data_IF_749816483170
#
_entry.id   IF_749816483170
#
_cell.length_a   1.000
_cell.length_b   1.000
_cell.length_c   1.000
_cell.angle_alpha   90.00
_cell.angle_beta   90.00
_cell.angle_gamma   90.00
#
_symmetry.space_group_name_H-M   'P 1'
#
loop_
_entity.id
_entity.type
_entity.pdbx_description
1 polymer ?
#
# COMPACT_ATOMS: atom_id res chain seq x y z
N UNK A 1 -9.22 68.58 -40.63
CA UNK A 1 -8.02 67.32 -40.66
C UNK A 1 -8.01 66.16 -40.05
N UNK A 2 -8.55 65.19 -40.66
CA UNK A 2 -9.01 63.50 -39.85
C UNK A 2 -7.54 63.02 -39.08
N UNK A 3 -7.46 62.88 -38.13
CA UNK A 3 -6.71 61.64 -37.60
C UNK A 3 -7.26 60.63 -36.89
N UNK A 4 -7.65 59.65 -37.43
CA UNK A 4 -8.55 58.53 -37.13
C UNK A 4 -7.57 57.08 -36.83
N UNK A 5 -7.68 56.38 -36.19
CA UNK A 5 -7.25 54.55 -36.34
C UNK A 5 -6.23 54.36 -36.71
N UNK A 6 -5.09 54.68 -35.80
CA UNK A 6 -4.22 53.20 -35.61
C UNK A 6 -3.79 52.07 -34.85
N UNK A 7 -4.95 51.81 -33.87
CA UNK A 7 -4.72 51.13 -32.67
C UNK A 7 -5.96 50.22 -32.97
N UNK A 8 -5.95 49.09 -33.42
CA UNK A 8 -6.93 48.31 -33.83
C UNK A 8 -6.32 46.49 -33.89
N UNK A 9 -5.32 46.05 -34.54
CA UNK A 9 -5.40 44.62 -34.83
C UNK A 9 -3.75 43.95 -34.00
N UNK A 10 -2.84 44.98 -33.34
CA UNK A 10 -1.93 44.39 -32.78
C UNK A 10 -2.62 43.54 -31.27
N UNK A 11 -3.67 44.10 -30.45
CA UNK A 11 -4.40 43.38 -29.33
C UNK A 11 -5.04 42.10 -29.71
N UNK A 12 -5.69 41.40 -30.99
CA UNK A 12 -6.34 40.61 -30.85
C UNK A 12 -5.28 39.26 -31.20
N UNK A 13 -4.52 39.71 -31.58
CA UNK A 13 -3.33 38.12 -31.65
C UNK A 13 -2.65 37.92 -30.44
N UNK A 14 -2.32 38.60 -29.53
CA UNK A 14 -1.79 38.77 -28.21
C UNK A 14 -2.76 38.13 -27.65
N UNK A 15 -4.02 37.78 -27.37
CA UNK A 15 -4.91 37.35 -26.58
C UNK A 15 -5.32 35.77 -27.27
N UNK A 16 -5.02 35.28 -28.46
CA UNK A 16 -5.59 33.79 -29.06
C UNK A 16 -4.47 33.26 -28.99
N UNK A 17 -2.79 33.56 -28.69
CA UNK A 17 -2.06 33.12 -28.43
C UNK A 17 -1.42 32.38 -27.18
N UNK A 18 -2.02 33.37 -25.67
CA UNK A 18 -1.98 33.45 -24.90
C UNK A 18 -3.44 32.15 -24.15
N UNK A 19 -4.64 32.33 -24.82
CA UNK A 19 -5.97 30.92 -24.66
C UNK A 19 -4.95 29.92 -25.21
N UNK A 20 -4.26 29.41 -26.31
CA UNK A 20 -3.84 28.31 -26.52
C UNK A 20 -3.09 28.29 -26.00
N UNK A 21 -1.89 28.70 -25.29
CA UNK A 21 -0.77 27.99 -24.64
C UNK A 21 -1.41 27.61 -23.16
N UNK A 22 -2.38 28.22 -22.89
CA UNK A 22 -3.09 27.55 -21.62
C UNK A 22 -3.85 26.78 -21.48
N UNK A 23 -4.47 26.29 -23.07
CA UNK A 23 -4.88 25.38 -23.33
C UNK A 23 -4.55 24.14 -23.41
N UNK A 24 -3.30 24.31 -23.68
CA UNK A 24 -2.06 23.19 -23.97
C UNK A 24 -1.35 22.27 -22.92
N UNK A 25 -1.00 23.33 -21.70
CA UNK A 25 -0.65 23.04 -19.93
C UNK A 25 -2.16 21.90 -19.37
N UNK A 26 -3.01 21.85 -19.34
CA UNK A 26 -3.99 20.99 -18.93
C UNK A 26 -3.94 19.62 -19.22
N UNK A 27 -3.60 19.13 -20.53
CA UNK A 27 -3.53 17.42 -20.94
C UNK A 27 -2.96 16.57 -20.26
N UNK A 28 -1.75 17.04 -19.16
CA UNK A 28 -0.93 16.11 -19.15
C UNK A 28 -0.56 15.30 -17.83
N UNK A 29 -2.20 15.54 -16.80
CA UNK A 29 -2.10 14.87 -15.21
C UNK A 29 -3.43 13.57 -15.69
N UNK A 30 -3.34 12.87 -16.45
CA UNK A 30 -3.92 11.68 -16.40
C UNK A 30 -3.28 10.97 -15.15
N UNK A 31 -3.73 11.02 -13.76
CA UNK A 31 -3.05 9.74 -13.20
C UNK A 31 -2.72 8.58 -13.93
N UNK A 32 -1.66 8.21 -14.37
CA UNK A 32 -1.15 7.15 -14.64
C UNK A 32 -1.37 6.14 -13.67
N UNK A 33 -2.66 5.11 -13.77
CA UNK A 33 -3.03 3.92 -12.83
C UNK A 33 -0.87 3.42 -12.64
N UNK A 34 -0.83 2.78 -11.53
CA UNK A 34 0.26 2.39 -11.36
C UNK A 34 0.27 0.92 -12.10
N UNK A 35 0.98 0.74 -13.46
CA UNK A 35 0.96 -1.07 -13.43
C UNK A 35 2.08 -1.62 -13.14
N UNK A 36 1.11 -2.10 -12.41
CA UNK A 36 1.41 -3.31 -11.64
C UNK A 36 2.48 -4.10 -12.45
N UNK A 37 4.00 -3.98 -11.67
CA UNK A 37 5.01 -4.26 -11.95
C UNK A 37 5.07 -5.74 -11.63
N UNK A 38 4.55 -6.87 -12.51
CA UNK A 38 4.75 -8.24 -12.35
C UNK A 38 6.29 -8.20 -12.31
N UNK A 39 7.40 -8.19 -11.07
CA UNK A 39 8.36 -8.98 -10.91
C UNK A 39 8.36 -10.18 -10.86
N UNK A 40 8.20 -11.03 -12.22
CA UNK A 40 9.50 -12.23 -11.79
C UNK A 40 10.55 -12.95 -11.76
N UNK A 41 10.11 -13.03 -9.66
CA UNK A 41 11.31 -14.07 -9.38
C UNK A 41 11.30 -15.20 -9.37
N UNK A 42 11.75 -16.14 -10.58
CA UNK A 42 10.91 -17.60 -10.24
C UNK A 42 11.18 -18.66 -8.32
N UNK A 43 10.25 -19.17 -8.88
CA UNK A 43 9.74 -19.83 -7.78
C UNK A 43 10.06 -19.39 -5.90
N UNK A 44 10.15 -18.08 -6.05
CA UNK A 44 9.72 -17.94 -4.36
C UNK A 44 7.93 -17.07 -4.23
N UNK A 45 7.40 -17.58 -3.43
CA UNK A 45 6.19 -16.51 -2.75
C UNK A 45 6.81 -15.17 -2.63
N UNK A 46 6.27 -14.25 -2.80
CA UNK A 46 6.67 -12.58 -3.74
C UNK A 46 5.55 -12.12 -2.90
N UNK A 47 5.71 -10.97 -2.19
CA UNK A 47 4.52 -10.03 -2.38
C UNK A 47 4.71 -8.30 -2.44
N UNK A 48 3.73 -7.84 -2.46
CA UNK A 48 4.15 -6.00 -2.48
C UNK A 48 2.92 -5.72 -1.99
N UNK A 49 3.41 -4.49 -1.07
CA UNK A 49 2.22 -4.05 -0.22
C UNK A 49 2.68 -2.59 -0.75
N UNK A 50 0.88 -2.04 -1.54
CA UNK A 50 0.77 -0.92 -1.46
C UNK A 50 0.31 0.14 -0.15
N UNK A 51 0.50 1.46 0.16
CA UNK A 51 0.27 2.29 1.40
C UNK A 51 -0.05 3.71 1.33
N UNK A 52 -1.43 3.49 1.69
CA UNK A 52 -1.84 5.00 1.04
C UNK A 52 -2.11 5.71 2.43
N UNK A 53 -2.41 7.30 2.66
CA UNK A 53 -3.03 8.03 3.62
C UNK A 53 -3.61 8.95 3.18
N UNK A 54 -4.63 9.39 3.60
CA UNK A 54 -5.91 10.36 3.44
C UNK A 54 -5.25 11.08 4.83
N UNK A 55 -5.33 12.72 4.51
CA UNK A 55 -6.20 13.44 5.43
C UNK A 55 -6.65 14.49 5.21
N UNK A 56 -7.98 14.88 5.42
CA UNK A 56 -8.53 15.51 5.27
C UNK A 56 -9.39 15.08 3.45
N UNK A 57 -9.61 14.16 3.37
CA UNK A 57 -10.26 13.30 1.96
C UNK A 57 -8.90 13.72 1.17
N UNK A 58 -7.76 14.28 1.04
CA UNK A 58 -7.01 14.23 0.18
C UNK A 58 -5.77 13.51 0.25
N UNK A 59 -5.60 12.92 -0.42
CA UNK A 59 -4.27 11.71 -0.41
C UNK A 59 -3.44 12.29 -0.42
N UNK A 60 -2.42 12.03 0.64
CA UNK A 60 -1.13 13.11 1.20
C UNK A 60 0.35 11.88 0.89
N UNK A 61 0.43 10.76 0.77
CA UNK A 61 1.06 9.47 0.95
C UNK A 61 0.33 8.62 0.04
N UNK A 62 1.63 7.95 -0.69
CA UNK A 62 1.45 6.78 -1.60
C UNK A 62 3.15 6.07 -1.48
N UNK A 63 2.94 4.96 -1.22
CA UNK A 63 4.44 4.09 -0.95
C UNK A 63 3.64 2.74 -1.72
N UNK A 64 5.01 1.91 -2.56
CA UNK A 64 4.73 0.65 -2.81
C UNK A 64 6.20 0.16 -2.59
N UNK A 65 6.05 -1.19 -2.36
CA UNK A 65 7.34 -2.12 -1.67
C UNK A 65 7.15 -3.16 -1.64
N UNK A 66 8.17 -3.96 -1.67
CA UNK A 66 7.97 -5.42 -1.86
C UNK A 66 8.17 -5.94 -0.50
N UNK A 67 8.00 -7.21 -0.01
CA UNK A 67 8.00 -7.76 1.74
C UNK A 67 9.02 -8.55 1.42
N UNK A 68 9.46 -8.95 2.70
CA UNK A 68 10.02 -10.35 2.78
C UNK A 68 9.56 -11.31 3.60
N UNK A 69 9.58 -12.33 2.90
CA UNK A 69 9.02 -13.51 3.86
C UNK A 69 9.69 -14.00 4.69
N UNK A 70 8.90 -14.46 5.96
CA UNK A 70 9.93 -14.58 6.85
C UNK A 70 9.68 -15.53 7.19
N UNK A 71 10.60 -16.31 8.03
CA UNK A 71 10.53 -17.75 8.42
C UNK A 71 9.83 -18.50 9.15
N UNK A 72 8.98 -17.81 9.91
CA UNK A 72 7.58 -18.12 9.88
C UNK A 72 6.74 -18.44 9.31
N UNK A 73 6.79 -17.44 8.47
CA UNK A 73 5.71 -17.94 7.15
C UNK A 73 5.78 -18.74 6.23
N UNK A 74 7.51 -19.16 6.06
CA UNK A 74 7.41 -20.32 5.42
C UNK A 74 7.20 -22.06 6.14
N UNK A 75 7.23 -21.43 7.34
CA UNK A 75 6.77 -22.83 7.94
C UNK A 75 5.21 -22.87 8.29
N UNK A 76 4.68 -21.98 7.95
CA UNK A 76 3.42 -22.37 8.13
C UNK A 76 2.81 -22.38 6.66
N UNK A 77 3.28 -22.55 5.53
CA UNK A 77 3.35 -22.25 3.92
C UNK A 77 2.99 -24.13 4.10
N UNK A 78 4.82 -24.44 4.44
CA UNK A 78 4.99 -25.75 4.71
C UNK A 78 3.55 -26.66 5.21
N UNK A 79 3.57 -25.85 6.48
CA UNK A 79 2.59 -27.02 7.23
C UNK A 79 1.61 -27.13 6.84
N UNK A 80 0.68 -26.07 6.17
CA UNK A 80 -0.47 -26.08 5.32
C UNK A 80 -0.04 -27.24 4.27
N UNK A 81 0.71 -27.12 3.54
CA UNK A 81 0.72 -27.82 2.42
C UNK A 81 1.29 -29.78 2.68
N UNK A 82 1.47 -29.49 4.21
CA UNK A 82 1.70 -30.98 4.34
C UNK A 82 0.48 -31.68 5.24
N UNK A 83 -0.08 -30.98 6.07
CA UNK A 83 -1.15 -31.77 6.37
C UNK A 83 -2.96 -31.82 5.87
N UNK A 84 -2.38 -30.80 4.35
CA UNK A 84 -4.02 -31.02 4.18
C UNK A 84 -4.87 -30.25 5.14
N UNK A 85 -4.89 -30.20 5.95
CA UNK A 85 -5.34 -29.31 7.31
C UNK A 85 -4.97 -28.34 8.02
N UNK A 86 -4.54 -27.12 7.34
CA UNK A 86 -4.19 -26.41 8.27
C UNK A 86 -4.05 -26.34 10.00
N UNK A 87 -2.85 -26.30 10.37
CA UNK A 87 -2.98 -26.42 11.57
C UNK A 87 -3.17 -24.65 11.75
N UNK A 88 -3.36 -24.14 11.01
CA UNK A 88 -3.96 -23.08 10.50
C UNK A 88 -5.06 -23.09 10.40
N UNK A 89 -6.07 -22.81 11.40
CA UNK A 89 -7.46 -22.56 10.88
C UNK A 89 -7.96 -21.24 10.93
N UNK A 90 -6.46 -20.59 10.73
CA UNK A 90 -6.91 -18.88 10.15
C UNK A 90 -5.98 -18.49 8.93
N UNK A 91 -6.51 -17.78 8.19
CA UNK A 91 -5.97 -17.65 6.87
C UNK A 91 -4.79 -16.34 7.13
N UNK A 92 -4.30 -16.22 5.80
CA UNK A 92 -2.85 -15.26 6.10
C UNK A 92 -3.95 -13.75 5.88
N UNK A 93 -4.46 -12.90 6.43
CA UNK A 93 -5.72 -12.07 6.33
C UNK A 93 -5.49 -11.24 7.92
N UNK A 94 -4.61 -11.25 8.17
CA UNK A 94 -4.61 -10.06 9.58
C UNK A 94 -2.94 -9.06 9.26
N UNK A 95 -3.78 -7.84 9.15
CA UNK A 95 -2.76 -6.65 9.21
C UNK A 95 -2.78 -6.01 10.04
N UNK A 96 -0.84 -5.68 10.36
CA UNK A 96 -0.21 -4.80 11.43
C UNK A 96 0.01 -3.88 11.08
N UNK A 97 0.53 -2.56 11.51
CA UNK A 97 0.87 -1.77 11.38
C UNK A 97 1.98 -1.11 12.44
N UNK A 98 2.95 -0.34 12.04
CA UNK A 98 3.71 0.12 13.09
C UNK A 98 5.22 0.36 12.81
N UNK A 99 6.14 0.12 13.60
CA UNK A 99 7.60 0.75 13.43
C UNK A 99 9.03 -0.61 13.54
N UNK A 100 9.33 -0.92 12.40
CA UNK A 100 10.59 -1.71 12.69
C UNK A 100 12.02 -1.52 11.69
N UNK A 101 13.22 -2.42 12.01
CA UNK A 101 14.17 -2.02 11.69
C UNK A 101 13.95 -2.24 10.19
N UNK A 102 15.11 -2.84 9.52
CA UNK A 102 15.85 -3.66 8.39
C UNK A 102 14.90 -5.00 8.29
N UNK A 103 13.71 -5.80 7.73
CA UNK A 103 13.16 -6.83 7.41
C UNK A 103 14.25 -7.35 7.75
N UNK A 104 14.46 -8.99 8.39
CA UNK A 104 15.23 -9.74 8.25
C UNK A 104 14.19 -11.08 8.17
N UNK A 105 14.58 -12.28 7.59
CA UNK A 105 13.88 -14.00 7.11
C UNK A 105 13.78 -14.38 8.77
N UNK A 106 14.48 -13.82 9.96
CA UNK A 106 13.95 -14.03 11.25
C UNK A 106 13.64 -13.12 12.01
N UNK A 107 12.54 -12.16 11.24
CA UNK A 107 11.64 -12.18 12.37
C UNK A 107 10.33 -11.88 12.68
N UNK A 108 9.66 -12.47 13.68
CA UNK A 108 8.05 -13.03 13.51
C UNK A 108 7.73 -12.05 13.74
N UNK A 109 7.26 -10.71 14.31
CA UNK A 109 6.58 -9.72 14.37
C UNK A 109 7.23 -8.80 14.20
N UNK A 110 6.74 -7.03 13.98
CA UNK A 110 7.04 -5.79 13.91
C UNK A 110 7.73 -5.21 15.14
N UNK A 111 8.86 -4.71 15.50
CA UNK A 111 9.34 -4.74 16.51
C UNK A 111 8.55 -3.86 17.45
N UNK A 112 7.65 -2.98 17.41
CA UNK A 112 6.62 -1.68 17.83
C UNK A 112 5.59 -1.82 17.21
N UNK A 113 4.85 -2.79 17.36
CA UNK A 113 3.56 -2.41 16.62
C UNK A 113 2.31 -2.00 16.82
N UNK A 114 1.61 -1.53 16.97
CA UNK A 114 0.78 -0.61 17.28
C UNK A 114 -0.38 -0.80 17.65
N UNK A 115 -0.62 -0.29 18.89
CA UNK A 115 -1.58 -1.06 19.68
C UNK A 115 -3.00 0.16 20.07
N UNK A 116 -3.13 0.92 19.68
CA UNK A 116 -3.60 2.36 20.33
C UNK A 116 -3.78 2.96 19.19
N UNK A 117 -4.64 4.32 19.61
CA UNK A 117 -4.66 5.32 18.88
C UNK A 117 -5.80 4.69 17.28
N UNK A 118 -6.45 3.65 17.61
CA UNK A 118 -7.29 3.07 16.66
C UNK A 118 -6.26 2.19 15.83
N UNK A 119 -5.35 1.82 15.53
CA UNK A 119 -4.65 1.56 14.77
C UNK A 119 -3.74 -0.05 15.35
N UNK A 120 -4.64 -0.79 16.17
CA UNK A 120 -4.19 -2.10 16.47
C UNK A 120 -4.25 -2.89 15.28
N UNK A 121 -3.60 -4.09 15.23
CA UNK A 121 -4.17 -5.04 14.03
C UNK A 121 -5.47 -5.62 13.66
N UNK A 122 -5.58 -5.89 12.87
CA UNK A 122 -7.31 -6.11 11.67
C UNK A 122 -7.09 -7.41 11.46
N UNK A 123 -8.23 -8.11 11.76
CA UNK A 123 -8.73 -8.77 10.70
C UNK A 123 -9.03 -8.22 9.64
N UNK A 124 -8.33 -8.63 8.55
CA UNK A 124 -8.45 -8.12 6.93
C UNK A 124 -9.56 -8.87 6.14
N UNK A 125 -10.00 -10.30 6.89
CA UNK A 125 -10.74 -11.28 5.69
C UNK A 125 -12.10 -10.60 5.45
N UNK A 126 -12.48 -10.04 5.41
CA UNK A 126 -13.63 -8.78 4.51
C UNK A 126 -13.04 -7.87 3.12
N UNK A 127 -11.70 -7.79 3.04
CA UNK A 127 -10.99 -7.59 2.45
C UNK A 127 -9.88 -8.32 1.55
N UNK A 128 -10.46 -9.26 1.41
CA UNK A 128 -9.89 -10.78 0.74
C UNK A 128 -10.30 -10.73 -0.59
N UNK A 129 -9.25 -10.25 -1.97
CA UNK A 129 -9.51 -10.32 -3.32
C UNK A 129 -8.89 -11.23 -3.79
N UNK A 130 -9.54 -12.52 -4.42
CA UNK A 130 -8.90 -12.77 -5.50
C UNK A 130 -8.48 -12.30 -7.04
N UNK A 131 -7.20 -12.14 -7.02
CA UNK A 131 -6.63 -11.11 -8.38
C UNK A 131 -6.70 -12.61 -9.25
N UNK A 132 -6.20 -13.54 -9.48
CA UNK A 132 -6.09 -14.53 -9.86
C UNK A 132 -5.94 -16.09 -9.54
N UNK A 133 -5.46 -17.48 -10.36
CA UNK A 133 -5.35 -18.51 -9.91
C UNK A 133 -3.89 -18.54 -8.96
N UNK A 134 -3.13 -17.93 -9.04
CA UNK A 134 -2.06 -17.80 -8.22
C UNK A 134 -1.44 -16.43 -7.09
N UNK A 135 -2.72 -15.64 -6.98
CA UNK A 135 -2.78 -14.13 -6.94
C UNK A 135 -3.85 -13.90 -5.87
N UNK A 136 -3.93 -13.29 -4.79
CA UNK A 136 -4.68 -12.67 -4.08
C UNK A 136 -4.50 -11.44 -3.42
N UNK A 137 -5.42 -10.31 -3.24
CA UNK A 137 -5.01 -9.66 -2.09
C UNK A 137 -5.66 -9.29 -0.68
N UNK A 138 -5.05 -8.42 0.44
CA UNK A 138 -5.79 -8.47 1.48
C UNK A 138 -5.48 -7.39 1.97
N UNK A 139 -6.46 -6.22 2.20
CA UNK A 139 -6.58 -4.84 2.58
C UNK A 139 -7.41 -4.23 3.53
N UNK A 140 -6.68 -3.39 4.59
CA UNK A 140 -7.71 -3.05 5.58
C UNK A 140 -7.61 -1.40 5.39
N UNK A 141 -8.21 -0.23 6.00
CA UNK A 141 -8.79 1.29 6.26
C UNK A 141 -8.79 1.54 7.69
N UNK A 142 -7.56 1.81 7.94
CA UNK A 142 -8.02 2.17 9.46
C UNK A 142 -8.26 4.01 9.69
N UNK A 143 -8.40 4.10 10.51
CA UNK A 143 -8.86 5.70 11.27
C UNK A 143 -7.94 6.45 12.22
N UNK A 144 -6.92 7.06 11.91
CA UNK A 144 -6.14 7.10 13.81
C UNK A 144 -6.63 8.09 14.03
N UNK A 145 -7.17 7.69 15.58
CA UNK A 145 -7.77 8.71 16.89
C UNK A 145 -6.74 9.42 17.30
N UNK A 146 -5.57 9.21 17.06
CA UNK A 146 -4.78 9.75 17.53
C UNK A 146 -3.43 10.17 16.83
N UNK A 147 -2.14 10.68 17.22
CA UNK A 147 -0.54 10.68 16.57
C UNK A 147 -0.10 9.19 16.76
N UNK A 148 0.45 8.56 15.65
CA UNK A 148 1.14 7.69 15.34
C UNK A 148 2.61 7.63 14.41
N UNK A 149 3.78 6.93 14.46
CA UNK A 149 3.96 7.13 13.64
C UNK A 149 4.40 5.71 12.80
N UNK A 150 4.14 5.53 11.57
CA UNK A 150 4.76 4.45 10.93
C UNK A 150 5.34 4.15 9.81
N UNK A 151 6.21 2.75 9.79
CA UNK A 151 7.45 2.73 8.88
C UNK A 151 7.33 1.19 7.86
N UNK A 152 6.55 0.49 8.89
CA UNK A 152 6.51 -0.99 8.77
C UNK A 152 4.82 -1.37 8.69
N UNK A 153 4.43 -2.42 7.99
CA UNK A 153 3.34 -3.33 7.92
C UNK A 153 3.71 -4.60 7.90
N UNK A 154 3.24 -5.32 8.71
CA UNK A 154 2.98 -7.22 8.27
C UNK A 154 1.62 -7.81 8.53
N UNK A 155 1.94 -9.07 7.71
CA UNK A 155 0.87 -10.02 7.42
C UNK A 155 0.83 -11.05 8.26
N UNK A 156 -0.26 -11.18 8.94
CA UNK A 156 -0.09 -12.19 10.13
C UNK A 156 -1.45 -13.27 9.69
N UNK A 157 -0.76 -14.83 10.39
CA UNK A 157 -2.25 -15.61 10.35
C UNK A 157 -2.72 -15.71 11.66
N UNK A 158 -2.56 -14.96 12.13
CA UNK A 158 -3.43 -14.96 13.52
C UNK A 158 -3.70 -13.74 14.27
N UNK A 159 -5.31 -13.36 14.25
CA UNK A 159 -5.50 -11.83 14.49
C UNK A 159 -5.41 -11.51 16.44
N UNK A 160 -4.94 -12.19 16.74
CA UNK A 160 -5.10 -12.38 19.10
C UNK A 160 -3.51 -12.03 18.95
N UNK A 161 -2.15 -11.88 18.59
CA UNK A 161 -1.37 -11.53 19.09
C UNK A 161 -0.05 -10.88 19.02
N UNK A 162 0.11 -10.17 19.63
CA UNK A 162 0.87 -9.46 19.36
C UNK A 162 2.20 -9.87 19.89
N UNK A 163 2.26 -10.94 20.82
CA UNK A 163 3.29 -11.28 21.65
C UNK A 163 3.88 -12.75 21.12
N UNK A 164 3.38 -13.37 20.15
CA UNK A 164 3.61 -14.92 19.27
C UNK A 164 4.17 -15.21 18.46
N UNK A 165 4.29 -13.51 17.60
CA UNK A 165 5.85 -14.14 16.63
C UNK A 165 5.14 -14.70 15.20
N UNK A 166 3.69 -14.50 14.84
CA UNK A 166 3.03 -14.95 13.69
C UNK A 166 3.23 -14.86 12.60
N UNK A 167 4.13 -13.61 12.00
CA UNK A 167 4.33 -12.97 11.11
C UNK A 167 4.37 -13.40 9.66
N UNK A 168 4.08 -13.85 8.85
CA UNK A 168 4.07 -14.16 7.77
C UNK A 168 5.26 -13.54 6.16
N UNK A 169 4.62 -12.49 6.89
CA UNK A 169 5.43 -11.49 5.98
C UNK A 169 5.87 -10.16 6.59
N UNK A 170 6.95 -9.75 6.22
CA UNK A 170 7.16 -7.87 6.73
C UNK A 170 7.75 -7.01 5.83
N UNK A 171 7.15 -5.97 5.47
CA UNK A 171 7.73 -4.76 4.62
C UNK A 171 7.81 -3.61 5.66
N UNK A 172 8.89 -3.09 5.22
CA UNK A 172 9.24 -1.50 5.19
C UNK A 172 8.43 -0.57 4.59
N UNK A 173 7.97 0.63 4.42
CA UNK A 173 7.60 1.54 4.01
C UNK A 173 8.36 3.03 4.06
N UNK A 174 7.75 4.01 3.61
CA UNK A 174 9.02 5.14 4.22
C UNK A 174 8.03 5.76 4.96
N UNK A 175 8.37 6.08 6.00
CA UNK A 175 7.65 6.73 7.57
C UNK A 175 6.80 7.71 7.21
N UNK A 176 5.91 7.73 7.59
CA UNK A 176 4.47 8.19 7.74
C UNK A 176 4.09 8.66 8.85
N UNK A 177 4.29 9.97 9.23
CA UNK A 177 3.02 10.52 10.76
C UNK A 177 1.71 10.76 10.66
N UNK A 178 0.78 9.63 11.68
CA UNK A 178 -0.48 9.67 11.38
C UNK A 178 -0.72 10.99 12.17
N UNK A 179 -2.26 11.68 12.23
CA UNK A 179 -2.71 12.42 13.01
C UNK A 179 -4.03 12.08 13.48
N UNK A 180 -4.70 12.49 14.12
CA UNK A 180 -6.31 12.02 14.55
C UNK A 180 -6.76 12.45 13.09
N UNK A 181 -7.94 11.67 12.34
CA UNK A 181 -9.04 11.42 11.53
C UNK A 181 -8.21 11.63 10.08
N UNK A 182 -6.73 10.93 10.21
CA UNK A 182 -5.81 10.36 9.00
C UNK A 182 -6.11 9.11 8.63
N UNK A 183 -6.81 8.74 7.91
CA UNK A 183 -7.08 7.19 6.68
C UNK A 183 -5.79 6.71 6.64
N UNK A 184 -5.19 5.53 7.03
CA UNK A 184 -4.79 4.63 6.59
C UNK A 184 -4.62 3.43 6.18
N UNK A 185 -4.84 2.89 4.69
CA UNK A 185 -4.97 1.77 3.99
C UNK A 185 -3.85 1.16 3.27
N UNK A 186 -3.66 0.04 3.99
CA UNK A 186 -2.86 -0.80 3.57
C UNK A 186 -3.27 -2.14 2.54
N UNK A 187 -2.85 -1.95 1.52
CA UNK A 187 -2.90 -3.49 0.84
C UNK A 187 -1.68 -4.46 0.58
N UNK A 188 -1.81 -5.41 0.82
CA UNK A 188 -1.13 -6.57 0.47
C UNK A 188 -1.46 -7.43 -0.66
N UNK A 189 -0.64 -7.79 -1.74
CA UNK A 189 -0.68 -8.74 -2.95
C UNK A 189 0.03 -9.73 -2.72
N UNK A 190 -0.13 -10.90 -2.40
CA UNK A 190 0.53 -12.39 -2.40
C UNK A 190 0.44 -13.12 -3.75
N UNK A 191 1.68 -13.48 -4.35
CA UNK A 191 1.73 -14.13 -5.38
C UNK A 191 2.43 -15.66 -5.02
N UNK A 192 1.41 -16.61 -5.13
CA UNK A 192 2.04 -17.89 -5.15
C UNK A 192 2.43 -18.50 -6.26
N UNK A 193 4.12 -18.81 -6.70
CA UNK A 193 4.40 -19.16 -8.02
C UNK A 193 3.45 -20.13 -8.10
N UNK A 194 3.12 -20.26 -9.36
CA UNK A 194 2.74 -21.60 -10.50
C UNK A 194 3.91 -22.17 -10.67
N UNK A 195 4.09 -23.75 -10.25
CA UNK A 195 5.30 -24.77 -10.98
C UNK A 195 5.13 -24.76 -12.35
N UNK A 196 6.39 -24.70 -12.61
CA UNK A 196 6.59 -24.72 -13.99
C UNK A 196 6.78 -25.94 -14.61
#
# INVERSE_FOLDING_TARGET
>A
MNTKLKYGMGGLLLGATLVAILALTIVSLSPTNPTAVIINEENKPSGHVCVLVWRNGELIYEYETHNIFVTTGSTWVKDFLKSGTAGATNATDDIAIGTHGTPSASDTKLDNELTTSGLDRKDASAGVTNINATAYSVEYTWTATGSATVNATSLHHDPTDDTSGNAVAIANVNEVNLIAEDQLKVTWTLNVPSGS
#
